data_IF_506217009036
#
_entry.id   IF_506217009036
#
_cell.length_a   1.000
_cell.length_b   1.000
_cell.length_c   1.000
_cell.angle_alpha   90.00
_cell.angle_beta   90.00
_cell.angle_gamma   90.00
#
_symmetry.space_group_name_H-M   'P 1'
#
loop_
_entity.id
_entity.type
_entity.pdbx_description
1 polymer ?
#
# COMPACT_ATOMS: atom_id res chain seq x y z
N UNK A 1 -6.61 -18.70 50.19
CA UNK A 1 -6.12 -17.22 50.40
C UNK A 1 -6.30 -16.56 49.00
N UNK A 2 -7.22 -15.70 48.89
CA UNK A 2 -7.49 -14.81 47.90
C UNK A 2 -6.29 -14.24 47.77
N UNK A 3 -5.37 -14.03 46.50
CA UNK A 3 -4.28 -13.35 46.37
C UNK A 3 -4.68 -11.57 46.25
N UNK A 4 -4.82 -10.96 46.84
CA UNK A 4 -5.06 -9.68 47.02
C UNK A 4 -3.82 -9.38 46.05
N UNK A 5 -4.34 -8.81 44.93
CA UNK A 5 -3.45 -8.01 44.04
C UNK A 5 -3.79 -6.77 43.90
N UNK A 6 -2.78 -5.95 44.84
CA UNK A 6 -2.85 -4.89 44.86
C UNK A 6 -2.16 -4.15 43.37
N UNK A 7 -2.89 -2.92 43.06
CA UNK A 7 -2.29 -2.00 41.96
C UNK A 7 -0.97 -1.88 41.78
N UNK A 8 -0.17 -1.61 40.62
CA UNK A 8 1.02 -0.95 40.69
C UNK A 8 1.51 0.17 41.39
N UNK A 9 2.84 0.44 42.33
CA UNK A 9 2.84 1.75 42.87
C UNK A 9 3.24 2.78 42.18
N UNK A 10 2.44 4.17 42.86
CA UNK A 10 2.61 5.45 41.61
C UNK A 10 4.31 5.35 40.92
N UNK A 11 5.08 5.02 41.78
CA UNK A 11 6.37 5.36 41.68
C UNK A 11 6.73 4.02 40.55
N UNK A 12 6.51 2.84 40.32
CA UNK A 12 7.06 2.21 39.41
C UNK A 12 6.06 2.55 38.32
N UNK A 13 4.66 3.05 38.22
CA UNK A 13 4.25 3.60 36.94
C UNK A 13 4.87 4.36 36.22
N UNK A 14 5.49 5.49 37.23
CA UNK A 14 6.12 6.79 36.71
C UNK A 14 7.38 6.04 36.00
N UNK A 15 8.12 5.33 36.31
CA UNK A 15 9.56 5.18 35.86
C UNK A 15 9.42 4.26 34.82
N UNK A 16 8.43 3.26 34.71
CA UNK A 16 8.04 2.21 33.41
C UNK A 16 7.59 3.44 32.60
N UNK A 17 6.49 4.38 32.58
CA UNK A 17 6.38 5.24 31.36
C UNK A 17 7.16 5.80 30.93
N UNK A 18 8.39 6.47 31.95
CA UNK A 18 9.98 7.19 31.42
C UNK A 18 10.12 5.81 30.62
N UNK A 19 10.78 4.98 31.01
CA UNK A 19 11.34 4.11 30.22
C UNK A 19 10.75 3.85 29.15
N UNK A 20 9.77 3.52 28.95
CA UNK A 20 8.86 2.57 27.73
C UNK A 20 8.61 3.92 26.82
N UNK A 21 8.79 5.17 27.22
CA UNK A 21 8.55 6.25 26.27
C UNK A 21 9.86 6.45 25.72
N UNK A 22 10.81 6.54 26.26
CA UNK A 22 12.33 7.08 25.63
C UNK A 22 12.66 5.85 24.58
N UNK A 23 12.11 4.54 25.15
CA UNK A 23 12.35 3.46 24.21
C UNK A 23 11.49 3.50 22.78
N UNK A 24 10.29 3.61 23.09
CA UNK A 24 9.85 4.22 21.92
C UNK A 24 9.72 5.01 20.90
N UNK A 25 10.39 6.25 21.64
CA UNK A 25 10.73 6.95 20.60
C UNK A 25 12.41 7.00 19.83
N UNK A 26 12.90 6.51 20.11
CA UNK A 26 14.29 5.96 19.50
C UNK A 26 13.83 4.88 18.61
N UNK A 27 13.17 3.90 19.27
CA UNK A 27 12.68 2.74 18.06
C UNK A 27 11.72 3.36 16.73
N UNK A 28 10.77 4.35 17.23
CA UNK A 28 9.87 5.27 16.00
C UNK A 28 10.79 6.16 15.24
N UNK A 29 11.86 6.87 15.66
CA UNK A 29 12.37 7.57 15.34
C UNK A 29 13.88 7.11 13.67
N UNK A 30 13.61 5.28 14.03
CA UNK A 30 13.85 4.34 12.90
C UNK A 30 13.51 4.37 12.12
N UNK A 31 12.07 3.71 12.60
CA UNK A 31 10.95 3.18 12.01
C UNK A 31 10.04 4.15 11.25
N UNK A 32 10.20 4.94 11.94
CA UNK A 32 9.08 6.02 11.04
C UNK A 32 9.90 7.92 11.30
N UNK A 33 10.85 7.94 10.50
CA UNK A 33 11.97 9.40 11.24
C UNK A 33 10.85 10.59 10.93
N UNK A 34 11.14 11.08 11.78
CA UNK A 34 10.12 12.49 11.97
C UNK A 34 11.04 13.83 11.90
N UNK A 35 10.56 14.72 11.39
CA UNK A 35 10.83 15.91 11.36
C UNK A 35 10.50 16.80 12.41
N UNK A 36 11.45 18.08 12.88
CA UNK A 36 10.69 18.88 14.04
C UNK A 36 9.78 19.03 14.85
N UNK A 37 8.53 18.41 14.21
CA UNK A 37 7.49 19.09 15.05
C UNK A 37 6.85 17.37 15.00
N UNK A 38 7.09 16.20 14.68
CA UNK A 38 7.33 15.24 15.09
C UNK A 38 6.13 14.77 14.04
N UNK A 39 6.29 15.49 12.64
CA UNK A 39 5.39 14.28 11.53
C UNK A 39 6.50 13.65 10.99
N UNK A 40 5.78 12.37 10.15
CA UNK A 40 6.43 11.73 9.50
C UNK A 40 6.86 12.35 8.22
N UNK A 41 8.52 11.59 8.33
CA UNK A 41 8.73 12.08 6.51
C UNK A 41 9.02 10.61 5.81
N UNK A 42 8.66 10.48 4.87
CA UNK A 42 8.54 9.40 4.12
C UNK A 42 10.24 8.93 3.38
N UNK A 43 10.98 8.12 3.22
CA UNK A 43 12.27 8.23 2.61
C UNK A 43 11.61 7.80 1.13
N UNK A 44 12.49 8.59 -0.26
CA UNK A 44 12.36 8.36 -1.54
C UNK A 44 12.98 7.00 -2.11
N UNK A 45 12.44 6.36 -3.24
CA UNK A 45 12.68 5.31 -3.89
C UNK A 45 14.47 5.43 -4.87
N UNK A 46 15.02 4.64 -4.87
CA UNK A 46 16.03 4.69 -5.37
C UNK A 46 16.52 4.11 -6.87
N UNK A 47 15.77 2.74 -6.99
CA UNK A 47 15.56 2.94 -8.48
C UNK A 47 14.64 3.09 -9.09
N UNK A 48 15.00 3.59 -10.31
CA UNK A 48 13.91 4.82 -11.08
C UNK A 48 14.22 4.68 -12.74
N UNK A 49 14.44 3.17 -13.29
CA UNK A 49 14.87 3.07 -14.73
C UNK A 49 13.42 2.48 -14.58
N UNK A 50 13.28 2.80 -15.99
CA UNK A 50 12.11 2.05 -16.75
C UNK A 50 12.04 1.19 -18.21
N UNK A 51 11.04 0.38 -17.96
CA UNK A 51 10.68 -0.45 -19.41
C UNK A 51 10.52 0.32 -20.32
N UNK A 52 11.20 -0.09 -21.64
CA UNK A 52 10.15 0.37 -22.66
C UNK A 52 10.81 -0.11 -24.08
N UNK A 53 9.79 0.68 -24.87
CA UNK A 53 9.83 -0.32 -26.21
C UNK A 53 10.91 0.63 -26.98
N UNK A 54 11.68 1.88 -26.72
CA UNK A 54 12.71 2.74 -27.36
C UNK A 54 13.67 1.63 -27.57
N UNK A 55 14.32 1.68 -28.81
CA UNK A 55 15.16 0.67 -29.45
C UNK A 55 16.98 0.66 -28.77
N UNK A 56 17.07 1.88 -27.80
CA UNK A 56 18.14 1.71 -26.95
C UNK A 56 18.08 1.43 -25.70
N UNK A 57 16.81 1.60 -25.04
CA UNK A 57 16.21 1.24 -23.33
C UNK A 57 16.39 -0.19 -23.37
N UNK A 58 17.66 -0.66 -22.02
CA UNK A 58 18.30 -1.88 -21.57
C UNK A 58 17.34 -2.33 -21.16
N UNK A 59 15.84 -2.06 -20.49
CA UNK A 59 14.81 -3.28 -20.21
C UNK A 59 13.69 -3.19 -20.76
N UNK A 60 13.93 -3.38 -22.73
CA UNK A 60 12.53 -3.92 -23.79
C UNK A 60 11.60 -4.87 -22.82
N UNK A 61 10.37 -4.77 -23.09
CA UNK A 61 9.29 -5.81 -22.28
C UNK A 61 9.01 -6.64 -22.97
N UNK A 62 8.90 -8.15 -22.32
CA UNK A 62 9.22 -9.45 -22.74
C UNK A 62 8.72 -10.25 -21.82
N UNK A 63 7.71 -11.22 -21.99
CA UNK A 63 7.28 -12.16 -21.36
C UNK A 63 8.74 -13.06 -20.79
N UNK A 64 8.34 -13.97 -19.96
CA UNK A 64 9.38 -14.32 -18.64
C UNK A 64 10.53 -13.86 -18.46
N UNK A 65 11.05 -12.49 -18.30
CA UNK A 65 11.93 -11.70 -18.34
C UNK A 65 11.94 -10.85 -16.46
N UNK A 66 10.71 -10.35 -16.52
CA UNK A 66 10.42 -9.57 -15.57
C UNK A 66 9.70 -10.55 -13.90
N UNK A 67 10.31 -9.71 -13.15
CA UNK A 67 9.94 -10.73 -11.93
C UNK A 67 9.22 -9.16 -10.60
N UNK A 68 7.78 -9.40 -10.09
CA UNK A 68 7.75 -8.41 -9.43
C UNK A 68 8.08 -9.09 -8.13
N UNK A 69 8.38 -8.64 -7.40
CA UNK A 69 8.75 -8.66 -5.48
C UNK A 69 7.59 -7.94 -4.77
N UNK A 70 6.54 -9.05 -4.01
CA UNK A 70 6.00 -8.02 -3.61
C UNK A 70 5.97 -8.67 -1.50
N UNK A 71 5.25 -7.98 -1.18
CA UNK A 71 5.02 -8.43 0.43
C UNK A 71 3.07 -8.24 0.39
N UNK A 72 2.22 -8.95 0.44
CA UNK A 72 0.91 -9.16 0.86
C UNK A 72 0.55 -8.08 1.23
N UNK A 73 1.12 -7.70 2.84
CA UNK A 73 0.65 -6.56 3.74
C UNK A 73 0.94 -5.40 2.96
N UNK A 74 2.03 -4.99 2.27
CA UNK A 74 2.35 -3.37 1.64
C UNK A 74 1.25 -2.95 0.59
N UNK A 75 0.85 -1.71 0.87
CA UNK A 75 -0.27 -1.28 -0.07
C UNK A 75 0.42 -0.43 -1.09
N UNK A 76 1.53 -0.37 -1.42
CA UNK A 76 2.32 0.12 -2.26
C UNK A 76 2.86 -0.98 -2.87
N UNK A 77 3.08 -2.55 -2.42
CA UNK A 77 3.49 -3.47 -3.63
C UNK A 77 2.02 -3.90 -4.26
N UNK A 78 1.13 -3.97 -3.48
CA UNK A 78 -0.44 -4.52 -3.44
C UNK A 78 -1.07 -3.61 -4.95
N UNK A 79 -0.52 -2.55 -5.09
CA UNK A 79 -0.72 -1.50 -6.52
C UNK A 79 -0.54 -1.83 -7.71
N UNK A 80 0.79 -2.72 -7.57
CA UNK A 80 1.47 -3.68 -8.91
C UNK A 80 0.60 -4.83 -9.35
N UNK A 81 0.44 -5.67 -7.92
CA UNK A 81 -0.50 -6.97 -7.96
C UNK A 81 -1.92 -6.27 -8.81
N UNK A 82 -2.35 -5.37 -8.28
CA UNK A 82 -3.72 -4.75 -8.83
C UNK A 82 -4.28 -4.31 -10.22
N UNK A 83 -2.91 -3.77 -10.53
CA UNK A 83 -2.46 -3.35 -11.89
C UNK A 83 -2.43 -4.60 -13.14
N UNK A 84 -1.52 -5.98 -12.50
CA UNK A 84 -1.17 -6.51 -13.17
C UNK A 84 -2.23 -7.50 -13.86
N UNK A 85 -3.00 -7.43 -12.12
CA UNK A 85 -4.54 -8.82 -12.81
C UNK A 85 -5.37 -7.80 -13.87
N UNK A 86 -5.61 -7.03 -13.04
CA UNK A 86 -6.18 -5.94 -14.55
C UNK A 86 -6.31 -5.60 -15.88
N UNK A 87 -4.65 -5.66 -15.82
CA UNK A 87 -4.39 -6.15 -17.71
C UNK A 87 -3.94 -7.21 -17.68
N UNK A 88 -4.31 -8.06 -17.04
CA UNK A 88 -4.48 -9.62 -17.41
C UNK A 88 -2.57 -9.79 -17.92
N UNK A 89 -1.97 -9.51 -16.71
CA UNK A 89 -0.37 -9.92 -17.28
C UNK A 89 0.47 -11.07 -16.73
N UNK A 90 -0.20 -11.69 -15.80
CA UNK A 90 -0.07 -12.88 -15.16
C UNK A 90 1.10 -13.84 -15.72
N UNK A 91 0.89 -13.93 -16.69
CA UNK A 91 1.76 -14.99 -18.18
C UNK A 91 2.96 -14.54 -18.10
N UNK A 92 2.80 -12.62 -18.43
CA UNK A 92 4.35 -12.16 -18.67
C UNK A 92 4.77 -11.94 -17.70
N UNK A 93 4.37 -11.45 -16.63
CA UNK A 93 5.71 -11.21 -15.32
C UNK A 93 4.94 -12.23 -13.70
N UNK A 94 6.23 -12.05 -13.81
CA UNK A 94 6.07 -13.33 -12.10
C UNK A 94 6.03 -12.96 -11.17
N UNK A 95 5.33 -13.20 -10.12
CA UNK A 95 5.61 -12.81 -9.15
C UNK A 95 6.13 -13.67 -8.02
N UNK A 96 6.84 -13.01 -6.90
CA UNK A 96 7.67 -13.55 -5.99
C UNK A 96 7.34 -12.93 -4.42
N UNK A 97 6.40 -13.57 -3.90
CA UNK A 97 5.85 -13.12 -2.44
C UNK A 97 7.12 -12.99 -1.72
N UNK A 98 7.30 -11.79 -0.97
CA UNK A 98 7.95 -12.08 0.32
C UNK A 98 7.35 -12.10 1.77
N UNK A 99 8.24 -11.82 2.96
CA UNK A 99 7.43 -12.05 4.25
C UNK A 99 7.95 -10.63 5.16
N UNK A 100 7.38 -10.83 5.95
CA UNK A 100 8.33 -9.48 7.01
C UNK A 100 9.02 -10.59 8.11
N UNK A 101 10.02 -10.10 8.38
CA UNK A 101 10.82 -11.04 9.25
C UNK A 101 10.23 -9.81 10.54
N UNK A 102 11.11 -10.52 11.95
CA UNK A 102 11.13 -9.98 13.61
C UNK A 102 12.43 -8.74 13.63
N UNK A 103 12.94 -8.48 12.34
CA UNK A 103 14.28 -7.45 12.28
C UNK A 103 13.74 -6.18 11.56
N UNK A 104 12.45 -6.41 10.55
CA UNK A 104 11.77 -5.60 10.04
C UNK A 104 12.53 -5.55 8.66
N UNK A 105 13.28 -6.81 8.14
CA UNK A 105 13.96 -6.98 6.60
C UNK A 105 12.07 -7.82 6.02
N UNK A 106 12.34 -7.75 4.71
CA UNK A 106 11.67 -8.64 4.08
C UNK A 106 12.46 -10.11 3.30
N UNK A 107 11.54 -10.95 3.96
CA UNK A 107 12.69 -12.39 3.59
C UNK A 107 11.92 -13.00 2.38
N UNK A 108 12.83 -14.03 1.58
CA UNK A 108 12.49 -15.02 0.49
C UNK A 108 11.28 -16.39 1.36
N UNK A 109 11.15 -16.59 0.65
CA UNK A 109 10.07 -18.55 1.72
C UNK A 109 11.43 -19.31 1.04
N UNK A 110 12.13 -18.96 -0.20
CA UNK A 110 13.05 -19.83 -0.81
C UNK A 110 14.13 -19.10 -1.04
N UNK A 111 15.25 -19.45 -1.63
CA UNK A 111 16.52 -18.44 -1.75
C UNK A 111 16.12 -18.58 -3.15
N UNK A 112 16.39 -17.41 -3.54
CA UNK A 112 15.82 -16.71 -5.15
C UNK A 112 17.35 -15.77 -5.50
N UNK A 113 18.03 -16.24 -6.44
CA UNK A 113 19.70 -16.21 -6.87
C UNK A 113 20.45 -15.74 -5.88
N UNK A 114 20.28 -16.97 -4.99
CA UNK A 114 21.44 -16.56 -4.01
C UNK A 114 20.86 -15.68 -2.99
N UNK A 115 20.21 -15.29 -2.94
CA UNK A 115 19.42 -14.10 -1.91
C UNK A 115 18.50 -14.70 -1.10
N UNK A 116 18.53 -14.80 0.47
CA UNK A 116 17.37 -15.27 1.12
C UNK A 116 16.41 -13.97 1.78
N UNK A 117 17.07 -12.73 1.49
CA UNK A 117 16.12 -11.46 1.56
C UNK A 117 16.32 -10.29 0.80
N UNK A 118 15.29 -9.32 1.03
CA UNK A 118 15.42 -8.22 0.06
C UNK A 118 16.71 -7.45 -0.16
N UNK A 119 17.27 -7.28 1.53
CA UNK A 119 18.58 -6.94 1.76
C UNK A 119 19.87 -7.52 0.64
N UNK A 120 20.01 -8.65 1.09
CA UNK A 120 20.65 -9.25 -0.67
C UNK A 120 20.54 -8.90 -1.81
N UNK A 121 19.28 -9.28 -2.41
CA UNK A 121 19.29 -8.68 -3.40
C UNK A 121 19.18 -7.66 -4.21
N UNK A 122 18.88 -6.53 -3.37
CA UNK A 122 19.42 -5.45 -3.11
C UNK A 122 20.97 -4.95 -3.39
N UNK A 123 21.68 -5.96 -2.64
CA UNK A 123 23.35 -5.79 -2.57
C UNK A 123 23.65 -6.24 -3.71
N UNK A 124 23.10 -7.30 -3.97
CA UNK A 124 23.27 -7.99 -5.53
C UNK A 124 22.82 -7.30 -6.99
N UNK A 125 22.03 -6.19 -6.95
CA UNK A 125 21.88 -5.30 -7.90
C UNK A 125 22.77 -3.94 -7.95
N UNK A 126 23.10 -3.74 -6.77
CA UNK A 126 24.05 -2.29 -6.24
C UNK A 126 24.70 -2.83 -5.08
N UNK A 127 25.94 -3.04 -5.32
CA UNK A 127 26.96 -3.45 -4.54
C UNK A 127 27.51 -2.01 -3.34
N UNK A 128 27.27 -2.27 -1.67
CA UNK A 128 26.98 -0.96 -0.96
C UNK A 128 26.00 -0.13 -1.19
N UNK A 129 25.19 -0.68 -1.45
CA UNK A 129 23.22 0.41 -0.91
C UNK A 129 23.15 0.23 0.56
N UNK A 130 22.90 1.38 0.69
CA UNK A 130 22.29 1.57 2.13
C UNK A 130 21.26 2.16 2.34
N UNK A 131 20.38 2.14 1.73
CA UNK A 131 18.76 2.75 1.51
C UNK A 131 17.81 1.42 1.69
N UNK A 132 16.54 1.90 1.90
CA UNK A 132 15.63 0.70 2.39
C UNK A 132 15.45 0.06 1.60
N UNK A 133 15.91 -1.53 1.70
CA UNK A 133 15.22 -2.60 0.79
C UNK A 133 13.56 -2.66 1.05
N UNK A 134 13.25 -1.75 0.04
CA UNK A 134 11.61 -1.99 0.09
C UNK A 134 10.76 -2.97 -1.03
N UNK A 135 9.70 -3.09 -0.77
CA UNK A 135 8.61 -3.70 -1.74
C UNK A 135 7.96 -2.77 -2.40
N UNK A 136 7.17 -2.67 -3.61
CA UNK A 136 7.67 -3.74 -4.49
C UNK A 136 8.89 -3.55 -5.11
N UNK A 137 9.21 -4.31 -5.94
CA UNK A 137 10.74 -4.45 -6.70
C UNK A 137 10.67 -4.72 -8.07
N UNK A 138 10.37 -4.31 -9.21
CA UNK A 138 10.61 -4.82 -10.46
C UNK A 138 12.02 -4.97 -11.06
N UNK A 139 12.15 -6.66 -11.04
CA UNK A 139 13.70 -6.78 -11.39
C UNK A 139 13.33 -7.39 -12.59
N UNK A 140 14.48 -7.23 -13.46
CA UNK A 140 14.93 -7.70 -14.69
C UNK A 140 15.59 -9.59 -14.70
N UNK A 141 14.97 -10.54 -14.76
CA UNK A 141 15.77 -11.73 -14.58
C UNK A 141 16.90 -11.96 -15.51
N UNK A 142 16.71 -11.65 -16.42
CA UNK A 142 17.54 -11.37 -17.86
C UNK A 142 19.11 -11.21 -17.26
N UNK A 143 19.26 -9.57 -16.57
CA UNK A 143 20.06 -8.39 -16.62
C UNK A 143 20.63 -8.74 -15.18
N UNK A 144 19.70 -9.46 -14.18
CA UNK A 144 19.79 -9.82 -12.87
C UNK A 144 20.34 -8.33 -12.04
N UNK A 145 18.79 -7.25 -12.39
CA UNK A 145 19.07 -5.96 -11.95
C UNK A 145 17.63 -5.31 -11.40
N UNK A 146 17.68 -4.69 -10.46
CA UNK A 146 16.41 -4.01 -10.43
C UNK A 146 16.51 -2.82 -11.21
N UNK A 147 14.89 -3.17 -11.98
CA UNK A 147 14.70 -1.89 -12.72
C UNK A 147 13.99 -0.86 -12.15
N UNK A 148 13.46 -0.61 -11.12
CA UNK A 148 12.57 0.04 -10.13
C UNK A 148 12.23 -0.41 -9.00
N UNK A 149 12.12 0.39 -8.24
CA UNK A 149 11.30 -0.20 -6.70
C UNK A 149 10.14 1.16 -6.41
N UNK A 150 9.55 1.95 -7.20
CA UNK A 150 8.84 3.13 -7.23
C UNK A 150 7.49 2.64 -7.28
N UNK A 151 6.52 2.38 -6.68
CA UNK A 151 5.37 1.68 -7.12
C UNK A 151 4.66 2.62 -8.01
N UNK A 152 4.44 3.87 -8.05
CA UNK A 152 3.88 4.65 -9.10
C UNK A 152 4.07 4.78 -10.65
N UNK A 153 5.75 4.51 -10.45
CA UNK A 153 5.73 4.70 -12.12
C UNK A 153 5.94 2.97 -12.23
N UNK A 154 6.09 1.76 -11.82
CA UNK A 154 6.14 0.32 -12.10
C UNK A 154 4.46 -0.04 -12.64
N UNK A 155 3.53 0.85 -11.70
CA UNK A 155 2.23 0.77 -12.25
C UNK A 155 1.70 1.73 -13.90
N UNK A 156 2.71 2.26 -14.11
CA UNK A 156 2.52 3.11 -15.50
C UNK A 156 3.15 2.33 -16.42
N UNK A 157 4.11 1.92 -15.82
CA UNK A 157 4.80 0.47 -16.95
C UNK A 157 3.89 -0.51 -17.32
N UNK A 158 3.42 -1.44 -16.50
CA UNK A 158 2.62 -2.20 -16.43
C UNK A 158 1.44 -2.12 -17.35
N UNK A 159 1.21 -0.86 -17.21
CA UNK A 159 -0.19 -0.36 -17.96
C UNK A 159 0.28 -0.17 -19.56
N UNK A 160 0.69 0.59 -19.54
CA UNK A 160 1.51 0.54 -21.30
C UNK A 160 2.61 0.00 -22.11
N UNK A 161 3.53 -0.74 -21.27
CA UNK A 161 4.90 -1.33 -21.83
C UNK A 161 4.76 -2.42 -22.30
N UNK A 162 3.99 -3.13 -21.45
CA UNK A 162 3.73 -4.73 -21.83
C UNK A 162 2.40 -4.62 -22.49
N UNK A 163 1.74 -4.02 -22.97
CA UNK A 163 0.34 -4.59 -23.99
C UNK A 163 0.38 -5.33 -25.38
N UNK A 164 1.43 -5.68 -25.60
CA UNK A 164 1.71 -6.47 -26.63
C UNK A 164 1.90 -7.79 -25.62
N UNK A 165 1.58 -7.80 -24.75
CA UNK A 165 1.43 -9.14 -23.71
C UNK A 165 0.53 -9.50 -22.49
N UNK A 166 -0.61 -8.38 -22.70
CA UNK A 166 -1.28 -7.95 -21.58
C UNK A 166 -2.54 -8.86 -22.25
N UNK A 167 -3.44 -9.72 -21.49
CA UNK A 167 -4.91 -10.29 -22.06
C UNK A 167 -5.90 -9.53 -22.10
N UNK A 168 -5.75 -8.18 -21.57
CA UNK A 168 -6.60 -7.09 -21.21
C UNK A 168 -6.00 -5.92 -22.03
N UNK A 169 -5.31 -5.51 -22.80
CA UNK A 169 -4.35 -4.44 -23.56
C UNK A 169 -5.68 -3.74 -23.87
N UNK A 170 -6.60 -3.63 -24.60
CA UNK A 170 -7.73 -3.00 -24.26
C UNK A 170 -8.31 -1.62 -22.85
N UNK A 171 -7.96 -2.19 -21.66
CA UNK A 171 -7.78 -1.75 -20.33
C UNK A 171 -6.64 -0.71 -20.79
N UNK A 172 -7.40 0.77 -20.61
CA UNK A 172 -6.18 1.91 -20.44
C UNK A 172 -6.71 2.45 -18.91
N UNK A 173 -5.17 2.16 -18.08
CA UNK A 173 -5.51 3.11 -16.75
C UNK A 173 -5.20 4.29 -16.46
N UNK A 174 -4.36 4.83 -17.38
CA UNK A 174 -4.07 6.45 -17.61
C UNK A 174 -3.76 6.82 -18.79
N UNK A 175 -5.49 6.90 -19.67
CA UNK A 175 -5.36 7.49 -20.81
C UNK A 175 -5.65 8.88 -21.39
N UNK A 176 -5.02 9.33 -22.26
CA UNK A 176 -4.51 10.66 -22.46
C UNK A 176 -5.39 11.83 -22.05
N UNK A 177 -6.67 11.79 -22.32
CA UNK A 177 -7.68 12.42 -22.03
C UNK A 177 -8.35 12.39 -20.55
N UNK A 178 -8.04 11.89 -19.39
CA UNK A 178 -8.14 11.67 -18.32
C UNK A 178 -6.54 11.77 -17.45
N UNK A 179 -5.31 11.93 -17.87
CA UNK A 179 -4.48 11.87 -17.38
C UNK A 179 -4.57 13.52 -16.01
N UNK A 180 -4.98 14.50 -16.35
CA UNK A 180 -4.75 15.84 -15.94
C UNK A 180 -5.45 15.44 -14.29
N UNK A 181 -7.05 14.75 -14.70
CA UNK A 181 -7.86 14.46 -13.66
C UNK A 181 -7.03 13.22 -12.52
N UNK A 182 -6.35 12.64 -13.37
CA UNK A 182 -5.38 11.44 -12.13
C UNK A 182 -4.38 11.79 -11.60
N UNK A 183 -3.76 12.51 -12.06
CA UNK A 183 -2.78 13.34 -11.60
C UNK A 183 -3.21 14.01 -10.29
N UNK A 184 -4.42 15.20 -10.66
CA UNK A 184 -4.83 16.03 -9.44
C UNK A 184 -4.97 14.97 -8.65
N UNK A 185 -5.61 13.78 -8.43
CA UNK A 185 -6.46 12.85 -7.68
C UNK A 185 -5.43 12.10 -7.05
N UNK A 186 -4.08 11.92 -7.45
CA UNK A 186 -3.39 11.07 -7.69
C UNK A 186 -2.69 11.88 -6.54
N UNK A 187 -2.21 13.39 -6.24
CA UNK A 187 -1.11 14.07 -5.60
C UNK A 187 -2.40 14.23 -4.66
N UNK A 188 -3.02 14.57 -4.26
CA UNK A 188 -4.28 14.92 -3.03
C UNK A 188 -4.49 13.16 -2.58
N UNK A 189 -4.63 12.20 -3.30
CA UNK A 189 -4.81 10.99 -2.43
C UNK A 189 -3.10 10.12 -1.96
N UNK A 190 -2.31 10.24 -2.39
CA UNK A 190 -0.60 10.70 -2.14
C UNK A 190 -0.86 11.29 -0.35
N UNK A 191 -1.10 12.52 -0.50
CA UNK A 191 -0.74 13.30 0.31
C UNK A 191 -1.06 12.90 1.55
N UNK A 192 -2.45 12.58 1.57
CA UNK A 192 -3.60 13.06 2.72
C UNK A 192 -4.25 11.56 2.91
N UNK A 193 -4.20 10.42 1.80
CA UNK A 193 -5.08 9.34 2.39
C UNK A 193 -3.60 8.31 2.23
N UNK A 194 -3.12 8.18 1.33
CA UNK A 194 -2.09 6.89 0.80
C UNK A 194 -1.28 6.72 2.00
N UNK A 195 -0.35 8.32 1.78
CA UNK A 195 0.67 8.68 3.03
C UNK A 195 -0.17 9.62 3.93
N UNK A 196 -1.46 10.20 4.40
CA UNK A 196 -1.48 10.35 5.20
C UNK A 196 -2.73 8.94 6.79
N UNK A 197 -2.55 7.94 6.21
CA UNK A 197 -2.62 6.92 7.61
C UNK A 197 -1.17 6.79 8.10
N UNK A 198 -0.17 6.70 7.10
CA UNK A 198 1.03 6.52 7.76
C UNK A 198 1.55 7.86 8.62
N UNK A 199 1.03 9.11 8.32
CA UNK A 199 1.69 10.42 9.09
C UNK A 199 0.52 10.18 10.18
N UNK A 200 -0.69 9.87 10.49
CA UNK A 200 -1.29 9.74 11.71
C UNK A 200 -1.03 8.30 12.83
N UNK A 201 -0.50 7.55 12.08
CA UNK A 201 0.16 5.97 12.74
C UNK A 201 1.41 6.45 13.10
N UNK A 202 2.22 7.28 12.87
CA UNK A 202 3.41 7.00 13.06
C UNK A 202 3.87 8.72 13.86
N UNK A 203 2.85 9.17 13.88
CA UNK A 203 2.79 10.94 14.56
C UNK A 203 3.64 10.61 15.92
N UNK A 204 4.49 11.38 15.97
CA UNK A 204 5.23 11.25 17.73
C UNK A 204 4.86 12.41 18.57
N UNK A 205 3.91 13.51 18.04
CA UNK A 205 3.21 14.37 18.58
C UNK A 205 1.73 14.72 18.59
N UNK A 206 1.11 15.07 19.51
CA UNK A 206 -0.41 15.24 18.82
C UNK A 206 -0.94 16.01 17.82
N UNK A 207 -0.18 17.16 17.96
CA UNK A 207 -0.03 18.43 16.76
C UNK A 207 0.13 17.65 15.70
N UNK A 208 0.91 16.95 15.27
CA UNK A 208 1.56 16.14 14.33
C UNK A 208 0.15 15.45 13.75
N UNK A 209 -0.65 14.44 14.71
CA UNK A 209 -1.43 13.86 14.57
C UNK A 209 -3.17 14.86 14.08
N UNK A 210 -3.24 15.43 14.94
CA UNK A 210 -4.18 16.41 14.82
C UNK A 210 -4.33 16.60 13.23
N UNK A 211 -3.07 17.15 12.83
CA UNK A 211 -3.41 17.64 11.49
C UNK A 211 -3.09 16.44 10.59
N UNK A 212 -2.44 15.76 10.41
CA UNK A 212 -2.44 14.46 9.40
C UNK A 212 -3.88 13.71 9.15
N UNK A 213 -4.62 13.84 10.81
CA UNK A 213 -5.84 13.11 10.92
C UNK A 213 -7.18 13.83 10.53
N UNK A 214 -7.15 15.46 10.25
CA UNK A 214 -7.65 16.42 9.79
C UNK A 214 -8.16 16.58 8.33
N UNK A 215 -6.69 16.30 7.86
CA UNK A 215 -6.38 16.33 6.48
C UNK A 215 -6.80 15.05 5.63
N UNK A 216 -6.66 14.02 6.02
CA UNK A 216 -7.34 13.24 5.40
C UNK A 216 -8.26 12.52 5.54
N UNK A 217 -9.01 13.12 7.11
CA UNK A 217 -10.35 12.94 6.34
C UNK A 217 -11.11 14.19 5.84
N UNK A 218 -11.02 15.47 5.48
CA UNK A 218 -11.19 16.24 4.81
C UNK A 218 -11.28 15.59 3.24
N UNK A 219 -9.89 15.22 3.02
CA UNK A 219 -9.78 14.67 1.51
C UNK A 219 -10.78 13.06 1.54
N UNK A 220 -11.26 12.47 2.68
CA UNK A 220 -11.81 11.20 2.20
C UNK A 220 -13.26 11.77 2.10
N UNK A 221 -13.58 12.38 2.60
CA UNK A 221 -14.99 13.45 2.72
C UNK A 221 -15.26 14.31 1.41
N UNK A 222 -14.30 14.66 0.56
CA UNK A 222 -13.91 15.12 -0.82
C UNK A 222 -14.25 13.69 -1.79
N UNK A 223 -13.43 12.94 -1.57
CA UNK A 223 -13.73 11.62 -2.57
C UNK A 223 -15.02 11.01 -2.53
N UNK A 224 -15.47 10.68 -1.24
CA UNK A 224 -17.07 10.75 -1.02
C UNK A 224 -17.61 10.66 -1.89
N UNK A 225 -17.81 12.24 -2.06
CA UNK A 225 -19.18 13.91 -2.12
C UNK A 225 -18.44 13.25 -3.78
N UNK A 226 -17.33 12.56 -4.15
CA UNK A 226 -16.98 13.06 -5.77
C UNK A 226 -17.96 11.67 -6.63
N UNK A 227 -17.62 10.64 -5.31
CA UNK A 227 -18.02 9.22 -5.93
C UNK A 227 -19.88 9.41 -5.63
N UNK A 228 -20.57 10.29 -5.61
CA UNK A 228 -21.82 10.62 -5.77
C UNK A 228 -22.24 10.78 -6.97
N UNK A 229 -21.63 11.50 -7.60
CA UNK A 229 -21.93 11.45 -9.32
C UNK A 229 -21.20 10.73 -9.98
N UNK A 230 -20.51 10.05 -9.80
CA UNK A 230 -19.52 8.97 -10.95
C UNK A 230 -18.88 7.92 -10.29
N UNK A 231 -19.11 6.42 -11.36
CA UNK A 231 -18.66 5.23 -10.97
C UNK A 231 -17.37 5.28 -10.15
N UNK A 232 -16.48 5.98 -10.34
CA UNK A 232 -14.94 6.27 -10.34
C UNK A 232 -14.60 7.41 -10.26
N UNK A 233 -13.61 7.63 -9.92
CA UNK A 233 -12.86 8.97 -9.08
C UNK A 233 -12.61 9.67 -10.47
N UNK A 234 -12.35 9.57 -11.88
CA UNK A 234 -12.08 9.95 -13.16
C UNK A 234 -13.42 9.53 -13.92
N UNK A 235 -15.01 9.73 -13.72
CA UNK A 235 -16.01 9.23 -14.44
C UNK A 235 -16.15 7.49 -14.04
N UNK A 236 -16.15 6.99 -15.65
CA UNK A 236 -17.24 5.19 -15.36
C UNK A 236 -16.22 4.62 -15.80
N UNK A 237 -14.85 4.77 -15.86
CA UNK A 237 -13.47 4.01 -16.32
C UNK A 237 -12.89 3.92 -14.73
N UNK A 238 -12.28 2.73 -14.26
CA UNK A 238 -10.93 2.76 -13.75
C UNK A 238 -9.92 3.03 -14.18
N UNK A 239 -9.01 3.90 -13.14
CA UNK A 239 -7.69 4.43 -13.45
C UNK A 239 -7.28 4.17 -12.76
N UNK A 240 -5.43 4.64 -12.56
CA UNK A 240 -4.80 4.46 -11.96
C UNK A 240 -4.83 5.28 -10.73
N UNK A 241 -5.73 6.06 -10.15
CA UNK A 241 -6.18 7.07 -9.14
C UNK A 241 -6.95 5.60 -8.27
N UNK A 242 -7.54 4.97 -8.99
CA UNK A 242 -8.73 4.33 -8.14
C UNK A 242 -8.01 3.35 -8.19
N UNK A 243 -6.63 2.61 -8.21
CA UNK A 243 -5.70 1.90 -7.99
C UNK A 243 -4.93 2.27 -6.70
N UNK A 244 -4.92 3.62 -7.06
CA UNK A 244 -3.64 4.14 -5.64
C UNK A 244 -4.81 4.07 -4.68
N UNK A 245 -5.97 4.38 -4.65
CA UNK A 245 -6.95 4.74 -3.60
C UNK A 245 -7.07 3.26 -2.82
N UNK A 246 -7.74 2.42 -3.81
CA UNK A 246 -8.30 1.18 -3.82
C UNK A 246 -7.13 0.36 -2.30
N UNK A 247 -6.29 0.24 -2.43
CA UNK A 247 -5.11 0.20 -1.69
C UNK A 247 -5.10 0.29 -0.46
N UNK A 248 -5.51 1.21 -0.15
CA UNK A 248 -5.38 1.86 1.25
C UNK A 248 -6.76 1.62 1.92
N UNK A 249 -8.16 1.97 1.19
CA UNK A 249 -9.07 1.70 1.39
C UNK A 249 -9.63 0.03 2.18
N UNK A 250 -8.90 -0.94 1.50
CA UNK A 250 -9.07 -2.16 1.37
C UNK A 250 -8.21 -2.36 2.97
N UNK A 251 -7.26 -1.42 3.59
CA UNK A 251 -6.47 -1.90 4.79
C UNK A 251 -7.34 -1.22 5.61
N UNK A 252 -7.95 0.12 5.26
CA UNK A 252 -8.42 0.98 6.22
C UNK A 252 -9.67 0.76 7.25
N UNK A 253 -10.10 0.05 7.62
CA UNK A 253 -11.28 -0.34 8.77
C UNK A 253 -10.71 -1.31 9.13
N UNK A 254 -9.68 -2.37 9.00
CA UNK A 254 -8.82 -3.44 9.59
C UNK A 254 -7.58 -3.25 10.03
N UNK A 255 -7.05 -2.13 9.59
CA UNK A 255 -5.47 -1.84 10.33
C UNK A 255 -5.65 -0.45 10.39
N UNK A 256 -6.01 0.43 9.45
CA UNK A 256 -5.42 1.73 9.80
C UNK A 256 -6.58 2.29 11.30
N UNK A 257 -8.07 2.55 11.03
CA UNK A 257 -9.10 2.92 12.01
C UNK A 257 -8.60 3.00 13.21
N UNK A 258 -7.70 1.28 13.38
CA UNK A 258 -7.73 0.91 14.96
C UNK A 258 -5.74 1.02 15.56
N UNK A 259 -5.23 0.95 14.56
CA UNK A 259 -3.91 1.02 14.77
C UNK A 259 -3.05 2.23 14.58
N UNK A 260 -3.78 2.35 13.46
CA UNK A 260 -2.84 4.29 13.13
C UNK A 260 -3.82 5.20 13.54
N UNK A 261 -4.73 4.69 14.65
CA UNK A 261 -5.64 5.65 15.10
C UNK A 261 -6.97 6.83 13.90
N UNK A 262 -6.93 6.07 13.06
CA UNK A 262 -7.77 6.85 12.07
C UNK A 262 -9.46 6.59 11.55
N UNK A 263 -9.84 7.01 13.42
CA UNK A 263 -10.64 6.35 13.94
C UNK A 263 -11.62 7.48 13.74
N UNK A 264 -11.68 8.65 13.03
CA UNK A 264 -12.96 9.41 12.65
C UNK A 264 -14.49 8.70 12.05
N UNK A 265 -13.94 8.06 11.38
CA UNK A 265 -14.98 7.47 10.62
C UNK A 265 -14.72 5.72 9.88
N UNK A 266 -15.11 4.90 9.68
CA UNK A 266 -15.00 3.95 8.93
C UNK A 266 -14.84 3.99 7.03
N UNK A 267 -14.31 3.16 6.48
CA UNK A 267 -14.86 3.23 5.00
C UNK A 267 -16.15 2.75 4.58
N UNK A 268 -16.31 1.47 5.45
CA UNK A 268 -18.11 1.24 5.38
C UNK A 268 -19.06 2.14 5.75
N UNK A 269 -18.99 3.14 6.55
CA UNK A 269 -19.99 3.81 7.29
C UNK A 269 -19.91 5.47 6.66
N UNK A 270 -19.12 5.60 5.01
CA UNK A 270 -19.41 6.94 3.96
C UNK A 270 -20.42 6.09 3.36
N UNK A 271 -21.33 6.95 2.75
CA UNK A 271 -22.57 6.87 1.92
C UNK A 271 -21.55 5.99 0.46
N UNK A 272 -20.67 6.63 -0.04
CA UNK A 272 -20.14 6.10 -1.25
C UNK A 272 -19.09 5.29 -1.38
N UNK A 273 -18.00 5.66 -0.25
CA UNK A 273 -17.02 4.95 -0.56
C UNK A 273 -16.75 3.53 0.11
N UNK A 274 -17.62 2.99 0.91
CA UNK A 274 -18.23 1.81 1.10
C UNK A 274 -18.33 0.70 -0.24
N UNK A 275 -19.40 1.33 -0.76
CA UNK A 275 -19.92 0.71 -2.07
C UNK A 275 -18.58 0.63 -3.39
N UNK A 276 -17.69 1.96 -3.17
CA UNK A 276 -16.85 1.99 -4.07
C UNK A 276 -15.78 1.42 -4.09
N UNK A 277 -15.63 0.36 -2.52
CA UNK A 277 -14.13 -0.21 -2.56
C UNK A 277 -14.67 -1.69 -2.91
N UNK A 278 -16.08 -1.67 -2.91
CA UNK A 278 -16.70 -3.48 -2.95
C UNK A 278 -16.91 -3.52 -4.69
N UNK A 279 -17.32 -2.55 -5.47
CA UNK A 279 -16.81 -2.10 -6.64
C UNK A 279 -15.80 -2.66 -7.03
N UNK A 280 -14.49 -1.61 -6.48
CA UNK A 280 -13.38 -2.29 -7.34
C UNK A 280 -12.94 -3.00 -6.72
N UNK A 281 -13.02 -4.28 -5.17
CA UNK A 281 -12.63 -5.81 -4.35
C UNK A 281 -13.64 -6.27 -6.02
N UNK A 282 -14.88 -6.28 -6.34
CA UNK A 282 -15.29 -7.54 -7.49
C UNK A 282 -14.83 -7.45 -8.73
N UNK A 283 -13.90 -6.86 -9.40
CA UNK A 283 -13.55 -6.26 -10.30
C UNK A 283 -12.68 -7.51 -10.39
N UNK A 284 -13.14 -8.86 -11.72
CA UNK A 284 -12.34 -9.48 -12.42
C UNK A 284 -10.86 -9.53 -12.02
N UNK A 285 -10.48 -10.60 -11.56
CA UNK A 285 -8.84 -11.02 -10.61
C UNK A 285 -8.68 -10.05 -9.49
N UNK A 286 -8.93 -8.60 -8.73
CA UNK A 286 -8.92 -8.05 -8.23
C UNK A 286 -8.53 -8.78 -6.48
N UNK A 287 -9.90 -8.96 -6.50
CA UNK A 287 -9.93 -10.03 -5.06
C UNK A 287 -8.91 -11.21 -5.24
N UNK A 288 -8.35 -11.70 -5.92
CA UNK A 288 -7.28 -12.82 -5.95
C UNK A 288 -5.98 -12.07 -5.40
N UNK A 289 -5.95 -10.59 -5.68
CA UNK A 289 -4.39 -9.83 -5.11
C UNK A 289 -4.84 -9.81 -3.44
N UNK A 290 -5.77 -10.14 -3.00
CA UNK A 290 -6.13 -9.25 -1.52
C UNK A 290 -5.54 -10.66 -0.51
N UNK A 291 -4.82 -10.59 0.50
CA UNK A 291 -4.68 -10.80 1.63
C UNK A 291 -4.68 -10.74 2.68
N UNK A 292 -6.05 -10.46 3.24
CA UNK A 292 -6.36 -9.65 4.47
C UNK A 292 -5.77 -10.00 6.04
N UNK A 293 -5.81 -11.54 5.77
CA UNK A 293 -4.66 -12.16 7.04
C UNK A 293 -3.50 -11.57 6.79
N UNK A 294 -2.81 -11.65 6.02
CA UNK A 294 -1.20 -10.98 5.80
C UNK A 294 -1.32 -9.62 6.07
N UNK A 295 -2.24 -8.79 5.90
CA UNK A 295 -2.16 -7.77 6.34
C UNK A 295 -2.44 -7.51 7.39
N UNK A 296 -3.00 -7.81 8.47
CA UNK A 296 -3.10 -7.90 9.60
C UNK A 296 -1.96 -8.40 10.37
N UNK A 297 -1.36 -9.50 9.90
CA UNK A 297 -0.25 -9.86 10.78
C UNK A 297 0.54 -9.32 10.37
N UNK A 298 1.35 -8.18 9.22
CA UNK A 298 1.96 -7.58 9.05
C UNK A 298 1.99 -6.20 9.54
N UNK A 299 1.34 -5.59 9.78
CA UNK A 299 0.47 -4.33 10.95
C UNK A 299 0.65 -4.65 12.21
N UNK A 300 0.02 -5.67 12.68
CA UNK A 300 -0.02 -5.39 14.15
C UNK A 300 0.74 -6.72 14.61
N UNK A 301 1.52 -7.23 13.81
CA UNK A 301 2.88 -8.66 14.27
C UNK A 301 4.31 -8.08 14.11
N UNK A 302 4.42 -6.93 13.06
CA UNK A 302 5.82 -6.66 12.57
C UNK A 302 6.12 -5.26 12.82
N UNK A 303 5.27 -4.21 12.68
CA UNK A 303 5.38 -2.72 12.77
C UNK A 303 5.77 -2.38 14.55
N UNK A 304 6.07 -3.15 15.34
CA UNK A 304 6.74 -2.67 16.45
C UNK A 304 7.89 -1.60 16.28
N UNK A 305 7.24 -0.31 17.06
CA UNK A 305 6.89 -0.84 18.03
C UNK A 305 5.34 0.07 18.77
N UNK A 306 4.74 -0.20 17.45
CA UNK A 306 3.13 0.41 17.33
C UNK A 306 2.21 -0.57 18.02
N UNK A 307 2.32 -1.91 18.09
CA UNK A 307 1.54 -2.57 19.04
C UNK A 307 2.37 -3.66 19.61
N UNK A 308 3.13 -3.64 20.86
CA UNK A 308 3.88 -4.01 21.09
C UNK A 308 3.67 -5.18 22.09
N UNK A 309 2.27 -5.58 22.47
CA UNK A 309 2.08 -7.28 22.55
C UNK A 309 1.77 -8.17 21.29
N UNK A 310 2.14 -7.18 20.56
CA UNK A 310 1.61 -8.32 18.38
C UNK A 310 0.05 -8.98 18.69
N UNK A 311 -1.07 -8.40 19.54
CA UNK A 311 -2.34 -9.19 19.57
C UNK A 311 -3.11 -8.33 18.17
N UNK A 312 -3.66 -9.33 17.41
CA UNK A 312 -3.74 -9.22 16.03
C UNK A 312 -5.62 -9.36 16.36
N UNK A 313 -6.44 -8.34 16.31
CA UNK A 313 -7.86 -8.44 16.20
C UNK A 313 -8.40 -8.98 15.36
N UNK A 314 -9.54 -9.48 15.67
CA UNK A 314 -10.51 -10.87 14.63
C UNK A 314 -10.92 -9.90 13.76
N UNK A 315 -11.64 -8.81 13.89
CA UNK A 315 -12.54 -8.25 12.69
C UNK A 315 -11.47 -7.30 12.18
N UNK A 316 -12.03 -6.79 11.41
CA UNK A 316 -13.35 -7.08 10.03
C UNK A 316 -12.95 -8.52 9.35
N UNK A 317 -14.65 -9.25 8.79
CA UNK A 317 -13.96 -9.78 7.95
C UNK A 317 -14.43 -9.63 6.38
N UNK A 318 -13.39 -10.32 5.53
CA UNK A 318 -13.78 -9.93 3.99
C UNK A 318 -14.83 -9.96 3.31
N UNK A 319 -15.97 -11.02 4.35
CA UNK A 319 -17.12 -11.41 3.64
C UNK A 319 -18.03 -10.33 3.21
N UNK A 320 -17.86 -8.99 4.25
CA UNK A 320 -18.08 -7.35 3.75
C UNK A 320 -18.33 -7.15 2.08
N UNK A 321 -17.07 -7.19 1.64
CA UNK A 321 -16.42 -6.67 0.78
C UNK A 321 -17.15 -7.41 -0.77
N UNK A 322 -17.99 -8.85 -0.29
CA UNK A 322 -18.90 -9.15 -1.11
C UNK A 322 -20.11 -8.86 -1.29
N UNK A 323 -20.67 -7.90 -0.60
CA UNK A 323 -22.18 -7.76 -0.83
C UNK A 323 -22.28 -6.67 -1.79
N UNK A 324 -23.61 -6.77 -2.66
CA UNK A 324 -23.83 -5.99 -3.57
C UNK A 324 -23.33 -4.30 -3.09
N UNK A 325 -23.24 -3.61 -4.73
CA UNK A 325 -22.57 -2.37 -4.32
C UNK A 325 -23.52 -1.38 -5.24
N UNK A 326 -24.27 -2.06 -6.01
CA UNK A 326 -25.21 -0.73 -7.06
C UNK A 326 -24.56 0.18 -7.25
N UNK A 327 -23.31 0.27 -7.86
CA UNK A 327 -22.53 1.32 -8.53
C UNK A 327 -22.28 0.91 -9.93
N UNK A 328 -23.11 0.28 -10.65
CA UNK A 328 -23.54 0.09 -12.04
C UNK A 328 -24.28 0.87 -12.17
N UNK A 329 -25.63 1.53 -11.57
CA UNK A 329 -26.12 2.37 -11.52
C UNK A 329 -25.87 3.98 -11.76
N UNK A 330 -24.58 4.21 -11.74
CA UNK A 330 -23.14 5.43 -12.11
C UNK A 330 -22.83 4.99 -13.35
N UNK A 331 -22.80 4.24 -13.92
CA UNK A 331 -21.94 4.03 -15.39
C UNK A 331 -23.37 4.10 -16.52
N UNK A 332 -23.13 5.47 -17.04
CA UNK A 332 -23.44 5.98 -18.02
C UNK A 332 -23.78 5.00 -18.82
N UNK A 333 -25.16 4.73 -19.68
CA UNK A 333 -25.72 3.71 -20.49
C UNK A 333 -24.90 4.65 -21.73
N UNK A 334 -23.50 3.67 -21.94
CA UNK A 334 -23.00 4.08 -23.44
C UNK A 334 -23.72 2.52 -24.15
N UNK A 335 -25.22 3.25 -24.82
CA UNK A 335 -26.35 2.71 -25.75
C UNK A 335 -24.84 2.55 -27.11
N UNK A 336 -24.49 1.69 -27.34
CA UNK A 336 -24.18 0.95 -28.66
C UNK A 336 -25.16 1.11 -29.57
#
# INVERSE_FOLDING_TARGET
MVKNKSLPSSVTVKLGKFVWTSMWQLMMSKLAPPDRTGAYIRPSSSFRNFVSTAADNPHQPATARYRLFVGMGCPWAHRTLVTRALKGLEDAISVSVVYPSEGGLWVMESEIFGCNTMRELYQLALPGYQGRCTVPVLWDDSKRAIVNNESSEIIVMLNSEFNEFASHAEMELYPLDLRSQIDEWNEKIYQSVNNGVYRCGFAQSQAAYDSACSELFAVLDEIDRSLSMSRYLCGDRVTLADVRLFTTLFRFDAVYYSLFKCNVRRIQDYEHLGAYLRDLYQLPGVAGTCDLEAVKRDYYGNLFPLNPGCIIPAGPDVGSLLKAHDREKFAKNLGF
#
